data_IF_071953311036
#
_entry.id   IF_071953311036
#
_cell.length_a   1.000
_cell.length_b   1.000
_cell.length_c   1.000
_cell.angle_alpha   90.00
_cell.angle_beta   90.00
_cell.angle_gamma   90.00
#
_symmetry.space_group_name_H-M   'P 1'
#
loop_
_entity.id
_entity.type
_entity.pdbx_description
1 polymer ?
#
# COMPACT_ATOMS: atom_id res chain seq x y z
N UNK A 1 31.68 -13.59 -2.45
CA UNK A 1 31.03 -12.84 -2.43
C UNK A 1 30.14 -13.09 -3.05
N UNK A 2 28.80 -12.55 -3.24
CA UNK A 2 27.62 -12.80 -3.95
C UNK A 2 27.81 -12.16 -5.43
N UNK A 3 27.48 -12.67 -6.73
CA UNK A 3 27.54 -11.91 -7.54
C UNK A 3 26.01 -10.94 -7.81
N UNK A 4 26.54 -10.00 -7.78
CA UNK A 4 25.68 -8.93 -7.88
C UNK A 4 24.68 -9.35 -9.43
N UNK A 5 23.47 -9.96 -9.24
CA UNK A 5 22.58 -9.85 -10.33
C UNK A 5 22.01 -8.25 -10.83
N UNK A 6 22.47 -8.14 -12.30
CA UNK A 6 22.09 -6.96 -13.22
C UNK A 6 20.77 -6.87 -13.02
N UNK A 7 19.39 -6.34 -12.17
CA UNK A 7 18.23 -6.11 -12.72
C UNK A 7 18.00 -4.73 -13.54
N UNK A 8 16.76 -5.17 -14.37
CA UNK A 8 16.28 -4.40 -15.17
C UNK A 8 14.97 -3.99 -15.44
N UNK A 9 14.39 -3.04 -14.72
CA UNK A 9 13.25 -2.22 -14.26
C UNK A 9 12.34 -1.84 -15.35
N UNK A 10 10.80 -2.56 -15.18
CA UNK A 10 10.13 -1.97 -16.63
C UNK A 10 8.93 -0.77 -16.00
N UNK A 11 8.48 0.01 -16.67
CA UNK A 11 7.43 0.60 -16.05
C UNK A 11 6.03 0.47 -15.73
N UNK A 12 5.96 -0.96 -16.19
CA UNK A 12 4.85 -1.53 -15.52
C UNK A 12 4.93 -1.94 -14.09
N UNK A 13 6.75 -2.24 -13.65
CA UNK A 13 6.75 -2.58 -12.35
C UNK A 13 7.32 -3.94 -12.24
N UNK A 14 7.57 -4.97 -13.38
CA UNK A 14 8.31 -5.90 -13.54
C UNK A 14 9.72 -5.46 -13.32
N UNK A 15 10.15 -6.53 -12.83
CA UNK A 15 11.77 -6.44 -12.78
C UNK A 15 12.28 -7.43 -13.32
N UNK A 16 13.36 -7.59 -14.13
CA UNK A 16 14.31 -9.07 -14.29
C UNK A 16 15.49 -9.00 -14.32
N UNK A 17 15.91 -10.48 -14.07
CA UNK A 17 17.46 -10.25 -14.31
C UNK A 17 17.76 -10.53 -15.82
N UNK A 18 18.74 -9.78 -15.90
CA UNK A 18 19.68 -9.54 -17.02
C UNK A 18 20.74 -10.70 -17.62
N UNK A 19 19.89 -10.92 -18.40
CA UNK A 19 20.60 -12.41 -19.52
C UNK A 19 21.67 -12.82 -20.46
N UNK A 20 22.20 -11.44 -21.27
CA UNK A 20 22.64 -10.77 -22.20
C UNK A 20 22.99 -11.92 -23.32
N UNK A 21 21.67 -12.41 -23.26
CA UNK A 21 20.94 -13.47 -24.55
C UNK A 21 21.66 -14.92 -24.43
N UNK A 22 22.32 -15.07 -22.81
CA UNK A 22 22.89 -16.40 -22.38
C UNK A 22 21.80 -17.41 -22.33
N UNK A 23 21.27 -18.41 -22.83
CA UNK A 23 20.80 -19.31 -22.61
C UNK A 23 20.29 -20.14 -21.50
N UNK A 24 21.78 -20.48 -20.83
CA UNK A 24 22.13 -21.19 -19.94
C UNK A 24 21.56 -20.31 -18.02
N UNK A 25 21.18 -19.20 -18.57
CA UNK A 25 20.49 -18.26 -17.30
C UNK A 25 19.43 -18.10 -17.29
N UNK A 26 18.69 -18.38 -16.14
CA UNK A 26 17.05 -18.55 -15.98
C UNK A 26 16.52 -17.39 -15.75
N UNK A 27 15.88 -16.92 -16.62
CA UNK A 27 14.94 -15.64 -16.53
C UNK A 27 13.88 -15.67 -15.66
N UNK A 28 14.04 -15.51 -14.23
CA UNK A 28 13.28 -14.83 -13.15
C UNK A 28 12.64 -13.38 -13.23
N UNK A 29 11.51 -13.18 -13.54
CA UNK A 29 10.63 -12.09 -13.07
C UNK A 29 9.91 -11.95 -11.58
N UNK A 30 10.50 -10.68 -10.98
CA UNK A 30 9.66 -10.12 -9.64
C UNK A 30 9.46 -8.40 -10.07
N UNK A 31 9.34 -7.90 -8.96
CA UNK A 31 8.32 -6.98 -9.13
C UNK A 31 9.02 -6.06 -8.12
N UNK A 32 8.51 -4.56 -8.76
CA UNK A 32 8.63 -3.18 -7.77
C UNK A 32 7.51 -2.30 -8.12
N UNK A 33 7.00 -2.01 -7.17
CA UNK A 33 5.14 -1.77 -7.27
C UNK A 33 4.91 -0.57 -6.10
N UNK A 34 4.24 0.28 -6.37
CA UNK A 34 3.79 1.20 -4.93
C UNK A 34 2.27 1.30 -4.76
N UNK A 35 2.04 1.12 -3.31
CA UNK A 35 0.77 0.77 -2.80
C UNK A 35 0.52 2.98 -1.75
N UNK A 36 -0.07 3.46 -2.55
CA UNK A 36 -0.73 4.73 -2.15
C UNK A 36 -2.10 4.02 -1.63
N UNK A 37 -1.80 4.66 -0.32
CA UNK A 37 -3.42 4.72 0.33
C UNK A 37 -3.54 6.44 0.76
N UNK A 38 -4.94 6.72 0.95
CA UNK A 38 -5.08 7.87 1.68
C UNK A 38 -6.38 7.43 3.07
N UNK A 39 -6.11 8.41 3.82
CA UNK A 39 -7.07 9.07 4.99
C UNK A 39 -7.38 10.10 4.80
N UNK A 40 -9.01 10.10 4.89
CA UNK A 40 -9.55 11.55 4.36
C UNK A 40 -10.31 12.01 5.36
N UNK A 41 -9.91 13.11 5.56
CA UNK A 41 -10.31 14.32 6.44
C UNK A 41 -11.76 14.55 6.14
N UNK A 42 -12.96 15.42 7.27
CA UNK A 42 -13.92 16.57 6.70
C UNK A 42 -13.07 17.81 7.00
N UNK A 43 -13.83 18.39 6.21
CA UNK A 43 -13.33 19.92 5.93
C UNK A 43 -12.05 21.02 6.78
N UNK A 44 -12.32 20.38 8.13
CA UNK A 44 -11.75 21.18 9.36
C UNK A 44 -10.35 19.78 9.88
N UNK A 45 -10.14 18.56 9.47
CA UNK A 45 -9.64 18.06 9.36
C UNK A 45 -8.51 17.42 8.69
N UNK A 46 -7.62 16.58 9.11
CA UNK A 46 -6.85 16.42 8.68
C UNK A 46 -7.00 15.39 7.64
N UNK A 47 -6.08 15.23 6.38
CA UNK A 47 -6.39 13.87 5.74
C UNK A 47 -4.95 13.66 5.47
N UNK A 48 -4.64 12.42 4.91
CA UNK A 48 -2.96 12.00 5.15
C UNK A 48 -3.09 11.01 3.80
N UNK A 49 -1.98 10.84 3.77
CA UNK A 49 -1.43 9.82 1.96
C UNK A 49 0.00 9.24 2.81
N UNK A 50 0.03 8.08 2.49
CA UNK A 50 1.37 7.16 2.88
C UNK A 50 1.56 6.21 1.60
N UNK A 51 2.92 5.89 0.84
CA UNK A 51 2.87 4.94 0.03
C UNK A 51 4.09 3.89 0.63
N UNK A 52 3.59 2.58 0.61
CA UNK A 52 4.74 1.48 0.42
C UNK A 52 4.71 1.00 -0.87
N UNK A 53 6.52 1.20 -1.11
CA UNK A 53 7.11 0.55 -2.07
C UNK A 53 6.95 -0.99 -1.48
N UNK A 54 6.67 -2.23 -2.42
CA UNK A 54 6.34 -3.42 -2.22
C UNK A 54 6.98 -4.06 -3.37
N UNK A 55 8.27 -4.92 -3.22
CA UNK A 55 9.09 -5.64 -4.25
C UNK A 55 8.85 -6.64 -3.66
N UNK A 56 9.38 -7.54 -4.26
CA UNK A 56 10.14 -8.81 -4.62
C UNK A 56 10.91 -9.15 -5.45
N UNK A 57 12.42 -8.98 -5.57
CA UNK A 57 13.74 -8.74 -6.47
C UNK A 57 13.76 -9.95 -6.67
N UNK A 58 14.37 -10.54 -8.10
CA UNK A 58 15.44 -11.81 -8.67
C UNK A 58 16.78 -11.48 -7.99
N UNK A 59 16.88 -12.68 -6.87
CA UNK A 59 18.26 -12.57 -6.61
C UNK A 59 19.41 -14.16 -6.77
N UNK A 60 20.44 -14.56 -6.42
CA UNK A 60 20.93 -15.64 -6.60
C UNK A 60 20.73 -16.38 -5.12
N UNK A 61 20.21 -17.37 -4.91
CA UNK A 61 20.30 -18.46 -4.05
C UNK A 61 20.45 -20.07 -4.53
N UNK A 62 21.73 -20.54 -3.91
CA UNK A 62 22.91 -21.56 -3.91
C UNK A 62 22.61 -22.15 -5.28
N UNK A 63 23.32 -21.07 -6.38
CA UNK A 63 23.74 -20.86 -7.84
C UNK A 63 22.79 -20.85 -8.96
N UNK A 64 21.53 -20.86 -8.17
CA UNK A 64 20.54 -20.61 -9.25
C UNK A 64 19.49 -19.17 -9.38
N UNK A 65 18.94 -18.61 -9.78
CA UNK A 65 18.38 -17.35 -9.59
C UNK A 65 17.11 -17.32 -8.77
N UNK A 66 16.06 -16.72 -8.01
CA UNK A 66 15.44 -16.77 -7.84
C UNK A 66 14.59 -15.95 -7.47
N UNK A 67 13.33 -15.70 -6.78
CA UNK A 67 12.84 -14.41 -6.66
C UNK A 67 13.09 -14.39 -4.39
N UNK A 68 13.57 -13.16 -4.63
CA UNK A 68 14.02 -12.93 -2.68
C UNK A 68 12.70 -13.11 -2.25
N UNK A 69 13.09 -13.00 -0.76
CA UNK A 69 11.70 -12.15 0.00
C UNK A 69 11.14 -11.17 -0.45
N UNK A 70 9.66 -10.83 -0.29
CA UNK A 70 9.61 -9.77 -0.36
C UNK A 70 9.26 -8.64 0.74
N UNK A 71 9.98 -7.68 0.60
CA UNK A 71 10.55 -6.42 1.31
C UNK A 71 9.08 -5.65 0.97
N UNK A 72 8.59 -4.58 2.07
CA UNK A 72 7.90 -3.40 2.00
C UNK A 72 8.51 -2.72 2.75
N UNK A 73 8.50 -1.16 2.02
CA UNK A 73 9.25 0.45 2.83
C UNK A 73 8.41 1.39 2.88
N UNK A 74 7.88 1.73 3.55
CA UNK A 74 7.07 3.14 3.75
C UNK A 74 8.24 4.25 2.95
N UNK A 75 8.05 4.72 2.10
CA UNK A 75 9.09 5.64 1.27
C UNK A 75 8.06 7.25 1.12
N UNK A 76 6.79 7.39 1.29
CA UNK A 76 6.29 8.89 1.25
C UNK A 76 5.18 8.61 2.11
N UNK A 77 5.53 10.24 2.92
CA UNK A 77 4.06 10.37 3.84
C UNK A 77 3.97 11.92 3.74
N UNK A 78 2.19 12.29 3.57
CA UNK A 78 1.84 13.52 3.47
C UNK A 78 0.70 13.85 4.39
N UNK A 79 0.41 15.19 5.04
CA UNK A 79 -0.41 14.96 5.42
C UNK A 79 -0.88 16.75 5.56
N UNK A 80 -2.22 16.85 5.28
CA UNK A 80 -2.94 18.16 4.37
C UNK A 80 -4.02 18.61 5.24
N UNK A 81 -4.64 19.86 5.14
CA UNK A 81 -6.41 20.04 5.72
C UNK A 81 -6.51 21.28 4.87
N UNK A 82 -7.40 21.43 4.94
CA UNK A 82 -7.66 23.01 4.44
C UNK A 82 -8.35 22.91 2.69
N UNK A 83 -8.31 21.83 2.73
CA UNK A 83 -8.40 21.67 0.37
C UNK A 83 -9.72 21.32 0.17
N UNK A 84 -10.26 21.25 -0.83
CA UNK A 84 -11.45 21.49 -1.36
C UNK A 84 -11.28 19.18 -1.95
N UNK A 85 -12.31 18.97 -1.75
CA UNK A 85 -12.41 17.09 -2.26
C UNK A 85 -11.62 17.44 -3.54
N UNK A 86 -12.04 18.09 -5.05
CA UNK A 86 -11.49 18.00 -5.89
C UNK A 86 -10.33 18.52 -5.90
N UNK A 87 -9.72 19.47 -5.20
CA UNK A 87 -8.25 19.46 -4.85
C UNK A 87 -7.52 17.77 -4.18
N UNK A 88 -8.05 17.27 -3.30
CA UNK A 88 -7.75 15.92 -3.22
C UNK A 88 -7.98 15.10 -4.09
N UNK A 89 -8.62 14.81 -4.86
CA UNK A 89 -8.59 14.24 -6.10
C UNK A 89 -7.44 14.51 -6.94
N UNK A 90 -7.04 15.71 -7.10
CA UNK A 90 -6.08 15.97 -8.36
C UNK A 90 -4.71 15.67 -7.54
N UNK A 91 -4.47 16.12 -5.93
CA UNK A 91 -3.96 15.57 -5.62
C UNK A 91 -3.21 14.02 -5.69
N UNK A 92 -4.34 13.20 -5.18
CA UNK A 92 -3.75 11.63 -4.86
C UNK A 92 -3.87 11.44 -6.63
N UNK A 93 -4.46 11.65 -8.08
CA UNK A 93 -4.00 11.33 -9.56
C UNK A 93 -2.66 12.16 -9.55
N UNK A 94 -2.18 13.21 -9.54
CA UNK A 94 -0.88 13.88 -9.34
C UNK A 94 0.12 12.61 -8.85
N UNK A 95 -0.15 12.26 -7.80
CA UNK A 95 1.34 11.76 -6.72
C UNK A 95 1.06 10.45 -7.62
N UNK A 96 -0.13 9.88 -8.01
CA UNK A 96 -0.15 8.54 -8.65
C UNK A 96 0.74 8.48 -9.74
N UNK A 97 0.57 9.47 -10.56
CA UNK A 97 1.43 9.45 -11.56
C UNK A 97 2.62 10.15 -11.70
N UNK A 98 3.07 10.08 -10.74
CA UNK A 98 4.44 11.07 -10.29
C UNK A 98 5.42 9.82 -10.11
N UNK A 99 6.68 10.46 -11.04
CA UNK A 99 8.00 9.52 -10.44
C UNK A 99 8.42 9.17 -9.48
N UNK A 100 8.50 8.48 -8.80
CA UNK A 100 8.85 6.78 -9.50
C UNK A 100 7.35 5.89 -8.98
N UNK A 101 6.22 6.45 -9.13
CA UNK A 101 5.47 5.78 -8.86
C UNK A 101 3.96 5.70 -10.26
N UNK A 102 4.24 6.45 -11.23
CA UNK A 102 3.31 6.70 -12.25
C UNK A 102 4.04 4.90 -13.64
N UNK A 103 2.79 4.43 -13.67
CA UNK A 103 2.82 2.64 -14.41
C UNK A 103 2.92 2.17 -13.58
N UNK A 104 3.49 1.73 -12.24
CA UNK A 104 3.79 1.02 -11.16
C UNK A 104 2.93 1.24 -9.75
N UNK A 105 1.68 1.96 -9.86
CA UNK A 105 1.33 2.68 -8.53
C UNK A 105 -0.19 2.19 -8.77
N UNK A 106 -0.80 1.26 -7.58
CA UNK A 106 -2.42 0.95 -6.79
C UNK A 106 -2.15 2.86 -5.82
N UNK A 107 -4.09 2.47 -6.21
CA UNK A 107 -4.30 3.50 -5.31
C UNK A 107 -5.34 3.26 -4.15
N UNK A 108 -5.35 3.29 -2.85
CA UNK A 108 -6.40 2.50 -1.76
C UNK A 108 -6.95 3.95 -1.41
N UNK A 109 -7.99 4.03 -0.38
CA UNK A 109 -8.46 5.09 0.42
C UNK A 109 -9.01 4.46 1.20
N UNK A 110 -9.11 5.10 2.59
CA UNK A 110 -10.72 5.15 3.22
C UNK A 110 -11.74 5.07 2.34
N UNK A 111 -12.80 4.16 2.63
CA UNK A 111 -14.03 4.25 1.99
C UNK A 111 -14.86 5.66 2.82
N UNK A 112 -14.90 5.01 4.54
CA UNK A 112 -15.48 5.59 5.32
C UNK A 112 -15.96 6.79 5.52
N UNK A 113 -17.14 7.28 5.77
CA UNK A 113 -17.62 8.79 6.11
C UNK A 113 -17.47 9.30 4.19
N UNK A 114 -16.77 10.43 4.15
CA UNK A 114 -16.07 11.40 2.91
C UNK A 114 -15.35 10.58 2.08
N UNK A 115 -15.06 9.86 2.66
CA UNK A 115 -13.78 8.82 1.39
C UNK A 115 -15.12 8.24 0.38
N UNK A 116 -16.09 8.01 0.72
CA UNK A 116 -17.09 7.60 -0.29
C UNK A 116 -17.63 8.40 -1.29
N UNK A 117 -17.52 9.86 -0.99
CA UNK A 117 -17.50 10.84 -2.16
C UNK A 117 -16.67 11.19 -3.04
N UNK A 118 -15.00 10.96 -2.21
CA UNK A 118 -14.03 10.59 -3.27
C UNK A 118 -14.01 9.55 -3.45
N UNK A 119 -14.29 8.66 -3.37
CA UNK A 119 -14.26 7.33 -4.35
C UNK A 119 -15.09 7.57 -5.65
N UNK A 120 -16.58 8.33 -5.26
CA UNK A 120 -16.93 8.27 -6.47
C UNK A 120 -16.18 9.41 -7.76
N UNK A 121 -15.74 10.61 -6.92
CA UNK A 121 -14.99 11.37 -8.20
C UNK A 121 -14.17 10.98 -8.26
N UNK A 122 -13.36 9.66 -7.47
CA UNK A 122 -12.07 9.20 -8.60
C UNK A 122 -12.83 8.44 -9.36
N UNK A 123 -13.59 8.11 -9.70
CA UNK A 123 -14.31 6.91 -10.78
C UNK A 123 -15.24 7.56 -11.85
N UNK A 124 -15.39 8.99 -11.44
CA UNK A 124 -16.23 10.05 -12.47
C UNK A 124 -14.93 10.49 -13.52
N UNK A 125 -13.45 10.42 -13.04
CA UNK A 125 -12.59 10.55 -13.64
C UNK A 125 -11.85 9.71 -13.99
N UNK A 126 -12.27 8.35 -14.08
CA UNK A 126 -11.81 7.43 -14.66
C UNK A 126 -10.14 6.81 -13.66
N UNK A 127 -10.19 6.77 -12.65
CA UNK A 127 -9.18 6.61 -11.88
C UNK A 127 -9.39 4.95 -11.14
N UNK A 128 -8.51 4.12 -11.25
CA UNK A 128 -8.82 2.92 -10.84
C UNK A 128 -8.03 3.03 -9.21
N UNK A 129 -9.04 2.93 -8.54
CA UNK A 129 -8.70 2.76 -7.22
C UNK A 129 -9.83 1.63 -6.07
N UNK A 130 -9.03 1.18 -4.92
CA UNK A 130 -10.10 0.35 -3.70
C UNK A 130 -10.70 1.54 -2.76
N UNK A 131 -11.71 1.53 -2.27
CA UNK A 131 -12.37 1.97 -0.84
C UNK A 131 -12.59 1.36 -0.47
N UNK A 132 -11.49 1.11 0.56
CA UNK A 132 -12.00 0.12 1.95
C UNK A 132 -12.84 0.81 3.12
N UNK A 133 -13.82 0.05 2.95
CA UNK A 133 -15.01 0.76 4.13
C UNK A 133 -14.48 -0.36 5.60
N UNK A 134 -13.87 0.50 6.53
CA UNK A 134 -13.66 -0.23 8.19
C UNK A 134 -15.17 -0.74 8.43
N UNK A 135 -15.09 -1.62 8.90
CA UNK A 135 -16.09 -2.59 9.90
C UNK A 135 -15.63 -3.26 11.01
N UNK A 136 -16.62 -3.22 11.56
CA UNK A 136 -16.40 -4.00 13.06
C UNK A 136 -15.60 -6.03 12.40
N UNK A 137 -15.42 -6.78 13.29
CA UNK A 137 -14.78 -7.94 13.19
C UNK A 137 -13.87 -8.24 12.65
N UNK A 138 -13.43 -9.23 12.07
CA UNK A 138 -12.27 -10.28 11.78
C UNK A 138 -11.40 -10.60 10.60
N UNK A 139 -12.50 -9.79 9.50
CA UNK A 139 -12.58 -10.74 8.18
C UNK A 139 -12.82 -9.38 7.23
N UNK A 140 -12.71 -10.01 5.71
CA UNK A 140 -12.96 -8.88 4.54
C UNK A 140 -13.45 -9.41 3.38
N UNK A 141 -13.77 -8.98 2.92
CA UNK A 141 -14.41 -9.02 1.41
C UNK A 141 -14.61 -7.88 0.18
N UNK A 142 -14.31 -8.05 -0.97
CA UNK A 142 -14.20 -7.27 -1.90
C UNK A 142 -15.70 -7.71 -3.16
N UNK A 143 -16.30 -6.27 -3.00
CA UNK A 143 -17.47 -6.39 -4.39
C UNK A 143 -16.77 -5.02 -5.12
N UNK A 144 -16.36 -5.14 -6.57
CA UNK A 144 -15.53 -4.55 -7.85
C UNK A 144 -14.61 -3.63 -6.88
N UNK A 145 -15.07 -2.15 -6.92
CA UNK A 145 -13.90 -1.18 -5.73
C UNK A 145 -14.00 -1.22 -4.36
N UNK A 146 -15.18 -1.68 -3.93
CA UNK A 146 -15.30 -1.83 -2.48
C UNK A 146 -14.87 -2.49 -2.25
N UNK A 147 -14.38 -2.55 -1.03
CA UNK A 147 -13.63 -3.62 0.26
C UNK A 147 -14.20 -3.47 1.20
N UNK A 148 -14.78 -3.83 2.11
CA UNK A 148 -15.41 -3.81 3.66
C UNK A 148 -14.06 -4.94 4.78
N UNK A 149 -14.02 -4.48 5.25
CA UNK A 149 -12.37 -5.06 5.97
C UNK A 149 -12.35 -4.47 7.66
N UNK A 150 -12.58 -5.34 8.41
CA UNK A 150 -12.49 -5.48 9.64
C UNK A 150 -11.38 -4.64 10.68
N UNK A 151 -11.56 -3.37 11.17
CA UNK A 151 -10.36 -2.54 11.62
C UNK A 151 -9.46 -3.30 12.46
N UNK A 152 -10.01 -4.48 13.15
CA UNK A 152 -9.12 -4.87 14.26
C UNK A 152 -7.89 -5.99 13.37
N UNK A 153 -8.51 -6.92 12.19
CA UNK A 153 -7.97 -7.35 11.16
C UNK A 153 -6.84 -6.80 10.46
N UNK A 154 -7.46 -5.14 9.84
CA UNK A 154 -6.22 -4.80 9.67
C UNK A 154 -4.79 -3.94 10.21
N UNK A 155 -5.05 -3.70 11.39
CA UNK A 155 -4.02 -3.65 12.54
C UNK A 155 -3.10 -4.58 12.76
N UNK A 156 -3.85 -5.65 13.10
CA UNK A 156 -3.65 -7.12 13.67
C UNK A 156 -2.10 -7.07 12.07
N UNK A 157 -2.77 -7.30 11.06
CA UNK A 157 -2.09 -7.37 10.40
C UNK A 157 -0.83 -6.18 9.61
N UNK A 158 -1.03 -5.39 9.98
CA UNK A 158 -0.08 -4.47 10.28
C UNK A 158 1.01 -4.48 10.90
N UNK A 159 0.74 -4.85 12.57
CA UNK A 159 1.74 -5.69 13.43
C UNK A 159 2.59 -6.60 13.11
N UNK A 160 2.14 -7.79 12.24
CA UNK A 160 2.75 -8.79 12.31
C UNK A 160 3.76 -8.30 10.99
N UNK A 161 3.30 -7.63 10.08
CA UNK A 161 4.31 -7.04 8.83
C UNK A 161 5.35 -6.63 9.73
N UNK A 162 5.23 -5.70 10.50
CA UNK A 162 6.59 -4.75 11.01
C UNK A 162 7.18 -5.88 11.84
N UNK A 163 6.82 -7.03 12.80
CA UNK A 163 7.58 -8.04 13.32
C UNK A 163 8.20 -8.94 12.43
N UNK A 164 7.36 -9.52 11.71
CA UNK A 164 8.46 -10.36 11.01
C UNK A 164 9.41 -9.48 10.03
N UNK A 165 9.64 -7.91 10.25
CA UNK A 165 10.61 -7.03 9.17
C UNK A 165 10.17 -7.05 8.15
N UNK A 166 9.16 -7.63 7.21
CA UNK A 166 9.01 -7.31 6.21
C UNK A 166 7.70 -5.90 5.65
N UNK A 167 7.70 -4.93 6.62
CA UNK A 167 7.81 -3.74 6.70
C UNK A 167 8.60 -2.70 7.26
N UNK A 168 9.23 -2.00 6.98
CA UNK A 168 9.78 -0.94 7.48
C UNK A 168 9.59 0.46 7.07
N UNK A 169 10.55 1.70 7.50
CA UNK A 169 10.98 2.65 7.19
C UNK A 169 11.70 2.94 6.45
N UNK A 170 11.62 4.09 5.49
CA UNK A 170 12.73 4.54 4.78
C UNK A 170 13.57 5.70 5.57
N UNK A 171 14.88 5.78 5.90
CA UNK A 171 15.78 6.24 6.34
C UNK A 171 15.33 8.10 6.63
N UNK A 172 14.61 8.77 5.23
CA UNK A 172 14.19 9.70 5.71
C UNK A 172 12.81 9.68 4.86
N UNK A 173 12.05 9.25 5.80
CA UNK A 173 10.52 9.46 6.02
C UNK A 173 10.12 10.54 6.09
N UNK A 174 9.75 11.32 5.68
CA UNK A 174 8.75 12.64 6.54
C UNK A 174 7.47 12.32 7.40
N UNK A 175 7.32 12.98 8.39
CA UNK A 175 6.07 12.10 8.94
C UNK A 175 6.03 10.74 9.83
N UNK A 176 7.65 10.58 10.05
CA UNK A 176 7.66 9.27 11.00
C UNK A 176 7.21 9.21 12.00
N UNK A 177 7.90 10.26 12.69
CA UNK A 177 7.33 10.21 13.94
C UNK A 177 6.28 10.44 14.35
N UNK A 178 5.10 11.27 13.81
CA UNK A 178 3.81 11.27 13.90
C UNK A 178 2.70 10.07 13.27
N UNK A 179 3.24 9.14 12.52
CA UNK A 179 2.81 7.58 11.96
C UNK A 179 3.02 6.49 13.32
N UNK A 180 3.96 6.73 14.11
CA UNK A 180 4.83 5.99 14.66
C UNK A 180 4.06 6.27 16.34
N UNK A 181 3.81 7.77 16.33
CA UNK A 181 2.97 8.43 17.64
C UNK A 181 1.31 7.61 17.31
N UNK A 182 0.83 8.24 16.13
CA UNK A 182 -0.76 7.85 15.76
C UNK A 182 -0.90 5.94 15.70
N UNK A 183 0.09 5.54 15.07
CA UNK A 183 0.11 3.67 15.90
C UNK A 183 0.04 3.66 17.31
N UNK A 184 1.08 4.09 17.94
CA UNK A 184 1.13 4.06 19.40
C UNK A 184 -0.10 4.19 20.11
N UNK A 185 -1.21 5.37 19.45
CA UNK A 185 -2.48 5.83 20.15
C UNK A 185 -3.91 4.47 20.04
N UNK A 186 -3.22 3.26 19.13
CA UNK A 186 -4.77 2.11 19.34
C UNK A 186 -4.07 1.44 20.10
N UNK A 187 -5.48 1.53 21.35
CA UNK A 187 -5.59 0.25 22.41
C UNK A 187 -6.53 -0.48 21.91
N UNK A 188 -6.41 -1.69 22.83
CA UNK A 188 -7.18 -2.36 22.12
C UNK A 188 -8.20 -2.23 24.12
N UNK A 189 -9.46 -2.76 23.59
CA UNK A 189 -10.48 -2.55 24.90
C UNK A 189 -11.15 -3.56 24.32
N UNK A 190 -11.78 -4.93 25.52
CA UNK A 190 -12.97 -6.02 25.59
C UNK A 190 -14.06 -5.01 26.09
N UNK A 191 -15.30 -5.26 25.42
CA UNK A 191 -16.45 -5.16 25.17
C UNK A 191 -17.33 -5.68 26.13
N UNK A 192 -18.07 -5.59 27.33
CA UNK A 192 -18.70 -6.30 28.20
C UNK A 192 -19.75 -7.71 27.46
N UNK A 193 -19.53 -7.66 26.07
CA UNK A 193 -19.65 -9.01 25.12
C UNK A 193 -18.63 -9.77 25.33
N UNK A 194 -17.62 -9.65 25.72
CA UNK A 194 -16.11 -10.31 25.22
C UNK A 194 -15.31 -9.81 23.86
N UNK A 195 -16.36 -8.77 22.92
CA UNK A 195 -15.66 -8.63 22.11
C UNK A 195 -14.29 -7.53 22.41
N UNK A 196 -13.15 -7.89 21.53
CA UNK A 196 -12.18 -7.19 21.39
C UNK A 196 -12.49 -5.74 20.63
N UNK A 197 -12.54 -4.71 20.68
CA UNK A 197 -12.57 -3.75 19.73
C UNK A 197 -11.65 -2.91 20.13
N UNK A 198 -10.85 -2.45 18.89
CA UNK A 198 -9.70 -1.10 18.54
C UNK A 198 -10.28 0.24 18.63
N UNK A 199 -9.96 1.11 20.15
CA UNK A 199 -10.24 2.19 20.11
C UNK A 199 -9.12 2.90 19.70
N UNK A 200 -9.09 4.32 19.49
CA UNK A 200 -8.01 5.51 19.13
C UNK A 200 -7.81 6.63 20.43
N UNK A 201 -7.20 6.67 20.71
CA UNK A 201 -7.24 7.90 21.96
C UNK A 201 -7.13 9.20 20.93
N UNK A 202 -8.11 10.19 21.49
CA UNK A 202 -7.46 11.23 20.49
C UNK A 202 -6.33 12.31 21.04
N UNK A 203 -5.14 12.46 19.76
CA UNK A 203 -3.62 13.05 20.35
C UNK A 203 -4.13 14.57 20.48
N UNK A 204 -3.21 15.90 20.98
CA UNK A 204 -3.26 16.92 20.69
C UNK A 204 -2.97 17.45 19.50
N UNK A 205 -2.41 15.95 18.35
CA UNK A 205 -1.92 16.74 16.83
C UNK A 205 -3.23 16.16 15.76
N UNK A 206 -4.68 16.47 16.58
CA UNK A 206 -5.48 16.04 15.75
C UNK A 206 -6.00 14.27 15.31
N UNK A 207 -6.57 13.90 14.54
CA UNK A 207 -7.40 12.74 14.51
C UNK A 207 -5.77 11.83 13.98
N UNK A 208 -6.28 10.50 14.04
CA UNK A 208 -4.43 9.41 14.15
C UNK A 208 -4.97 9.55 12.55
N UNK A 209 -4.96 9.88 11.30
CA UNK A 209 -4.98 9.75 9.66
C UNK A 209 -3.73 9.46 9.55
N UNK A 210 -2.66 9.43 9.71
CA UNK A 210 -1.30 8.95 9.40
C UNK A 210 -1.25 7.63 9.53
N UNK A 211 -1.76 7.40 10.91
CA UNK A 211 -1.49 5.83 11.17
C UNK A 211 -2.60 5.25 10.73
N UNK A 212 -3.90 5.34 9.83
CA UNK A 212 -4.73 5.27 9.26
C UNK A 212 -4.56 4.65 7.92
N UNK A 213 -3.95 5.37 7.12
CA UNK A 213 -3.54 5.69 6.31
C UNK A 213 -2.27 4.39 5.38
N UNK A 214 -1.73 4.64 6.85
CA UNK A 214 -0.69 3.13 7.01
C UNK A 214 -1.14 2.04 6.53
N UNK A 215 -2.09 1.82 7.78
CA UNK A 215 -3.09 0.27 7.95
C UNK A 215 -3.69 0.30 6.46
N UNK A 216 -4.67 1.34 5.78
CA UNK A 216 -4.98 0.71 4.59
C UNK A 216 -4.37 0.68 3.37
N UNK A 217 -2.82 0.84 3.71
CA UNK A 217 -1.89 0.88 2.66
C UNK A 217 -1.54 -0.47 2.89
N UNK A 218 -1.20 -1.10 4.07
CA UNK A 218 -0.03 -1.97 4.36
C UNK A 218 -1.36 -3.53 3.95
N UNK A 219 -2.73 -3.21 4.53
CA UNK A 219 -3.64 -3.94 3.91
C UNK A 219 -4.21 -4.23 2.65
N UNK A 220 -3.98 -2.94 1.91
CA UNK A 220 -3.84 -2.67 0.81
C UNK A 220 -2.80 -4.06 -0.46
N UNK A 221 -1.52 -3.27 0.21
CA UNK A 221 -0.94 -4.23 -0.55
C UNK A 221 -0.23 -5.54 0.35
N UNK A 222 -0.94 -6.26 0.99
CA UNK A 222 -1.59 -7.46 1.18
C UNK A 222 -2.34 -8.25 0.70
N UNK A 223 -3.20 -7.67 0.78
CA UNK A 223 -4.74 -8.44 0.19
C UNK A 223 -5.15 -7.82 -1.54
N UNK A 224 -4.82 -6.96 -2.09
CA UNK A 224 -5.82 -5.91 -3.00
C UNK A 224 -4.55 -6.18 -4.17
N UNK A 225 -3.41 -5.77 -3.88
CA UNK A 225 -2.53 -5.87 -5.21
C UNK A 225 -2.51 -7.15 -5.95
N UNK A 226 -2.29 -7.26 -7.42
CA UNK A 226 -2.62 -8.55 -8.14
C UNK A 226 -1.38 -9.22 -7.79
N UNK A 227 -1.64 -10.69 -7.24
CA UNK A 227 -1.23 -11.73 -7.03
C UNK A 227 -0.72 -12.52 -8.11
N UNK A 228 -0.99 -12.08 -9.26
CA UNK A 228 -0.20 -12.89 -10.42
C UNK A 228 0.41 -11.95 -11.67
N UNK A 229 1.32 -11.81 -11.69
CA UNK A 229 1.98 -11.39 -12.96
C UNK A 229 1.35 -12.54 -14.09
N UNK A 230 0.70 -11.95 -15.14
CA UNK A 230 0.04 -12.69 -16.03
C UNK A 230 1.32 -12.96 -17.27
N UNK A 231 2.27 -13.89 -16.81
CA UNK A 231 2.81 -14.63 -18.48
C UNK A 231 2.23 -14.48 -19.76
N UNK A 232 2.09 -13.43 -20.39
CA UNK A 232 1.05 -14.17 -21.74
C UNK A 232 2.40 -14.34 -22.40
N UNK A 233 2.01 -16.00 -23.05
CA UNK A 233 3.22 -16.45 -24.02
C UNK A 233 2.60 -16.03 -25.01
N UNK A 234 3.66 -15.06 -25.86
CA UNK A 234 3.23 -14.92 -27.37
C UNK A 234 3.28 -16.30 -28.33
N UNK A 235 2.15 -16.77 -28.42
CA UNK A 235 1.94 -17.59 -29.20
C UNK A 235 2.23 -17.02 -30.39
N UNK A 236 3.14 -17.73 -31.77
CA UNK A 236 3.87 -17.21 -32.79
C UNK A 236 2.60 -16.91 -33.83
N UNK A 237 2.97 -16.33 -34.83
CA UNK A 237 1.75 -16.34 -35.61
C UNK A 237 2.81 -16.77 -36.89
N UNK A 238 2.69 -18.28 -37.10
CA UNK A 238 3.16 -18.90 -38.31
C UNK A 238 2.81 -17.50 -40.10
#
# INVERSE_FOLDING_TARGET
MSEVLELVYHTDGRVVNETHQDPAIERVTGFQRYQIAADLGQANDYSAVVVIKDEALPTVASSRVVIGPRRRTVVYADRFRGVSYVDVVDHLIRLRNAPPFGGKSELAIDGTSIGRVVSDMLWEQGVDHKAIQMTGGQDWSRKGRYVNAGKTFMIENLAVLFAAGELTFAHNLPLRQEIEEDLSSFTTQTTAAGNQIITQSRNASGHGDTGIALIVAAFASQYLAPQGIKVSHLSGMY
#
